data_IF_297198429394
#
_entry.id   IF_297198429394
#
_cell.length_a   1.000
_cell.length_b   1.000
_cell.length_c   1.000
_cell.angle_alpha   90.00
_cell.angle_beta   90.00
_cell.angle_gamma   90.00
#
_symmetry.space_group_name_H-M   'P 1'
#
loop_
_entity.id
_entity.type
_entity.pdbx_description
1 polymer ?
#
# COMPACT_ATOMS: atom_id res chain seq x y z
N UNK A 1 -3.62 -11.16 -0.80
CA UNK A 1 -3.81 -10.24 0.30
C UNK A 1 -4.27 -10.90 1.43
N UNK A 2 -3.73 -10.93 2.93
CA UNK A 2 -3.84 -11.89 3.72
C UNK A 2 -4.87 -11.93 4.28
N UNK A 3 -6.18 -11.45 3.84
CA UNK A 3 -7.78 -11.47 4.30
C UNK A 3 -8.57 -11.97 3.55
N UNK A 4 -9.60 -11.54 3.69
CA UNK A 4 -10.57 -11.95 3.10
C UNK A 4 -11.00 -11.12 1.70
N UNK A 5 -11.22 -11.61 0.72
CA UNK A 5 -11.56 -10.84 -0.24
C UNK A 5 -12.46 -9.25 -0.23
N UNK A 6 -13.57 -9.34 0.56
CA UNK A 6 -14.08 -8.34 0.87
C UNK A 6 -13.49 -7.53 1.45
N UNK A 7 -12.50 -7.60 2.50
CA UNK A 7 -11.58 -7.07 3.12
C UNK A 7 -10.16 -6.68 2.15
N UNK A 8 -9.81 -7.56 1.09
CA UNK A 8 -9.10 -7.09 0.62
C UNK A 8 -9.33 -6.35 -0.72
N UNK A 9 -10.24 -6.35 -1.51
CA UNK A 9 -10.81 -5.35 -2.68
C UNK A 9 -11.09 -4.22 -2.20
N UNK A 10 -11.04 -3.88 -0.55
CA UNK A 10 -11.65 -2.61 -0.04
C UNK A 10 -10.21 -1.93 -0.09
N UNK A 11 -9.01 -2.63 -0.06
CA UNK A 11 -7.47 -2.21 0.41
C UNK A 11 -7.34 -0.60 -1.09
N UNK A 12 -7.38 0.40 -1.09
CA UNK A 12 -6.77 1.19 -1.72
C UNK A 12 -5.33 0.59 -2.33
N UNK A 13 -4.41 0.73 -1.06
CA UNK A 13 -3.13 0.03 -1.49
C UNK A 13 -2.92 -1.40 -2.39
N UNK A 14 -4.11 -2.20 -2.37
CA UNK A 14 -4.02 -3.47 -2.69
C UNK A 14 -4.45 -3.23 -4.14
N UNK A 15 -5.63 -2.62 -4.75
CA UNK A 15 -6.01 -2.26 -5.61
C UNK A 15 -4.87 -1.94 -6.63
N UNK A 16 -4.35 -0.20 -6.19
CA UNK A 16 -2.84 -0.32 -6.66
C UNK A 16 -1.71 -1.35 -7.16
N UNK A 17 -1.35 -2.00 -6.22
CA UNK A 17 -0.67 -2.75 -6.73
C UNK A 17 -0.91 -3.74 -7.80
N UNK A 18 -2.27 -4.18 -7.79
CA UNK A 18 -3.03 -5.14 -8.47
C UNK A 18 -2.79 -4.44 -10.36
N UNK A 19 -3.60 -3.09 -10.23
CA UNK A 19 -3.63 -2.29 -11.82
C UNK A 19 -2.05 -2.09 -12.07
N UNK A 20 -1.12 -1.50 -11.11
CA UNK A 20 0.06 -1.80 -12.15
C UNK A 20 0.84 -2.59 -12.44
N UNK A 21 0.12 -4.33 -11.51
CA UNK A 21 0.36 -5.12 -12.23
C UNK A 21 -0.07 -5.50 -13.76
N UNK A 22 -0.97 -5.40 -13.44
CA UNK A 22 -2.34 -5.98 -14.85
C UNK A 22 -2.33 -4.73 -15.88
N UNK A 23 -1.52 -3.47 -15.88
CA UNK A 23 -1.59 -2.30 -16.69
C UNK A 23 -0.05 -3.48 -17.75
N UNK A 24 1.08 -3.83 -17.14
CA UNK A 24 1.99 -4.56 -17.94
C UNK A 24 1.60 -5.91 -18.57
N UNK A 25 1.86 -5.79 -20.07
CA UNK A 25 1.61 -6.83 -20.95
C UNK A 25 2.60 -7.91 -20.75
N UNK A 26 3.84 -7.92 -20.20
CA UNK A 26 4.55 -8.79 -19.64
C UNK A 26 4.65 -9.41 -18.29
N UNK A 27 2.97 -8.94 -17.73
CA UNK A 27 2.86 -9.52 -16.34
C UNK A 27 1.59 -10.54 -16.62
N UNK A 28 1.66 -11.95 -16.32
CA UNK A 28 0.48 -11.97 -15.46
C UNK A 28 -0.14 -11.92 -14.01
N UNK A 29 -0.81 -11.39 -13.95
CA UNK A 29 -1.24 -11.18 -12.62
C UNK A 29 -2.19 -11.65 -11.95
N UNK A 30 -1.97 -12.69 -10.72
CA UNK A 30 -3.72 -13.08 -10.22
C UNK A 30 -3.76 -12.61 -8.84
N UNK A 31 -5.21 -12.73 -8.50
CA UNK A 31 -5.14 -12.14 -7.11
C UNK A 31 -5.75 -13.58 -6.28
N UNK A 32 -5.38 -13.32 -4.72
CA UNK A 32 -5.65 -14.43 -3.82
C UNK A 32 -5.40 -13.34 -2.65
N UNK A 33 -6.54 -13.93 -2.06
CA UNK A 33 -7.11 -14.00 -0.74
C UNK A 33 -7.61 -15.14 -0.21
N UNK A 34 -7.63 -14.85 1.50
CA UNK A 34 -8.15 -16.33 2.26
C UNK A 34 -8.94 -17.00 1.69
N UNK A 35 -10.10 -16.30 1.44
CA UNK A 35 -11.35 -16.95 1.35
C UNK A 35 -11.15 -17.34 -0.38
N UNK A 36 -11.10 -16.74 -1.34
CA UNK A 36 -10.96 -17.06 -2.89
C UNK A 36 -9.87 -16.72 -3.44
N UNK A 37 -9.71 -16.75 -4.88
CA UNK A 37 -8.76 -16.22 -5.39
C UNK A 37 -9.12 -16.12 -7.02
N UNK A 38 -8.11 -15.67 -7.79
CA UNK A 38 -8.30 -15.99 -9.90
C UNK A 38 -7.55 -17.50 -9.62
N UNK A 39 -7.90 -18.32 -10.99
CA UNK A 39 -6.97 -19.43 -11.01
C UNK A 39 -5.68 -19.37 -10.70
N UNK A 40 -5.17 -19.89 -10.01
CA UNK A 40 -3.37 -19.98 -10.18
C UNK A 40 -2.49 -20.54 -11.33
N UNK A 41 -1.97 -20.28 -11.40
CA UNK A 41 -0.70 -21.59 -13.06
C UNK A 41 0.08 -22.02 -11.79
N UNK A 42 0.95 -23.43 -12.69
CA UNK A 42 1.24 -24.32 -12.13
C UNK A 42 2.39 -23.74 -11.45
N UNK A 43 2.64 -22.97 -11.76
CA UNK A 43 4.34 -22.00 -11.68
C UNK A 43 4.28 -20.47 -11.84
N UNK A 44 4.83 -19.88 -11.12
CA UNK A 44 4.78 -18.49 -10.94
C UNK A 44 5.77 -18.05 -10.23
N UNK A 45 6.32 -17.21 -11.37
CA UNK A 45 8.19 -16.32 -10.85
C UNK A 45 7.85 -15.80 -9.26
N UNK A 46 6.83 -14.81 -9.11
CA UNK A 46 6.78 -13.93 -8.03
C UNK A 46 5.24 -14.70 -6.95
N UNK A 47 5.70 -14.55 -5.43
CA UNK A 47 4.45 -14.62 -4.91
C UNK A 47 4.56 -13.06 -3.95
N UNK A 48 3.53 -11.97 -4.25
CA UNK A 48 3.46 -11.40 -3.63
C UNK A 48 2.57 -11.04 -2.06
N UNK A 49 2.82 -10.22 -1.21
CA UNK A 49 1.88 -10.12 -0.11
C UNK A 49 1.75 -8.93 0.24
N UNK A 50 0.52 -7.83 0.37
CA UNK A 50 0.64 -6.72 0.71
C UNK A 50 0.01 -6.62 2.08
N UNK A 51 0.97 -6.36 3.49
CA UNK A 51 0.36 -6.43 4.57
C UNK A 51 0.22 -5.21 5.27
N UNK A 52 -1.37 -4.55 5.69
CA UNK A 52 -1.47 -3.66 5.88
C UNK A 52 -1.82 -3.42 7.01
N UNK A 53 -1.71 -4.40 8.17
CA UNK A 53 -2.12 -4.35 9.65
C UNK A 53 -1.12 -5.55 10.14
N UNK A 54 -0.61 -5.14 11.48
CA UNK A 54 0.03 -5.99 12.22
C UNK A 54 -0.01 -7.59 12.68
N UNK A 55 -1.44 -7.66 12.69
CA UNK A 55 -2.61 -8.68 12.85
C UNK A 55 -2.83 -9.66 11.35
N UNK A 56 -2.41 -9.34 10.59
CA UNK A 56 -1.77 -9.77 9.17
C UNK A 56 -0.98 -11.15 9.61
N UNK A 57 0.25 -10.32 10.43
CA UNK A 57 1.35 -11.37 10.23
C UNK A 57 1.60 -12.66 10.82
N UNK A 58 0.41 -13.41 11.02
CA UNK A 58 0.54 -15.00 11.03
C UNK A 58 -0.24 -15.30 9.86
N UNK A 59 -0.93 -14.69 8.90
CA UNK A 59 -1.30 -15.52 7.52
C UNK A 59 -0.59 -15.63 6.64
N UNK A 60 0.87 -14.89 6.51
CA UNK A 60 1.53 -15.70 4.83
C UNK A 60 2.00 -16.87 5.39
N UNK A 61 2.38 -17.50 6.66
CA UNK A 61 3.06 -19.04 6.93
C UNK A 61 1.77 -19.71 6.17
N UNK A 62 0.36 -19.51 6.38
CA UNK A 62 -0.62 -20.44 6.23
C UNK A 62 -1.30 -20.01 4.60
N UNK A 63 -0.75 -19.07 3.63
CA UNK A 63 -1.00 -18.91 2.50
C UNK A 63 0.24 -19.18 2.03
N UNK A 64 1.61 -19.38 1.85
CA UNK A 64 2.34 -19.94 1.66
C UNK A 64 2.24 -21.59 1.48
N UNK A 65 1.68 -22.08 2.73
CA UNK A 65 1.86 -23.19 2.91
C UNK A 65 0.13 -23.96 1.98
N UNK A 66 -0.49 -23.35 1.82
CA UNK A 66 -1.46 -23.56 0.98
C UNK A 66 -1.06 -23.44 -0.37
N UNK A 67 -0.34 -22.97 -1.13
CA UNK A 67 0.18 -22.78 -2.42
C UNK A 67 1.40 -23.59 -2.43
N UNK A 68 1.42 -24.28 -1.34
CA UNK A 68 2.70 -25.63 -1.45
C UNK A 68 4.36 -24.53 -1.65
N UNK A 69 4.32 -23.47 -1.29
CA UNK A 69 5.68 -22.81 -1.19
C UNK A 69 6.27 -22.93 0.16
N UNK A 70 7.85 -23.14 0.22
CA UNK A 70 7.68 -23.28 1.49
C UNK A 70 8.35 -22.29 2.55
N UNK A 71 8.31 -22.01 3.64
CA UNK A 71 7.64 -21.51 4.97
C UNK A 71 8.72 -20.46 4.67
N UNK A 72 10.03 -20.97 5.05
CA UNK A 72 10.88 -20.44 5.11
C UNK A 72 11.34 -20.10 3.90
N UNK A 73 11.97 -18.60 3.85
CA UNK A 73 13.03 -18.36 2.83
C UNK A 73 14.10 -18.97 2.61
N UNK A 74 15.05 -19.64 3.48
CA UNK A 74 16.00 -20.51 3.56
C UNK A 74 16.03 -21.81 3.08
N UNK A 75 14.60 -22.52 3.20
CA UNK A 75 14.18 -23.36 2.40
C UNK A 75 14.02 -24.25 0.82
N UNK A 76 13.58 -22.48 -0.13
CA UNK A 76 13.36 -22.20 -1.16
C UNK A 76 14.68 -22.36 -2.03
N UNK A 77 13.99 -23.44 -2.99
CA UNK A 77 15.06 -23.55 -3.96
C UNK A 77 15.06 -22.41 -5.73
N UNK A 78 15.37 -22.83 -6.52
CA UNK A 78 15.95 -22.03 -8.11
C UNK A 78 13.88 -22.71 -8.68
N UNK A 79 13.75 -23.44 -8.08
CA UNK A 79 12.12 -23.49 -9.03
C UNK A 79 11.11 -22.84 -8.47
N UNK A 80 11.31 -22.55 -7.15
CA UNK A 80 10.66 -21.58 -6.15
C UNK A 80 10.12 -20.33 -6.34
N UNK A 81 9.35 -19.95 -6.00
CA UNK A 81 8.74 -18.19 -6.25
C UNK A 81 9.95 -17.56 -5.35
N UNK A 82 9.61 -16.16 -6.10
CA UNK A 82 10.61 -15.35 -5.00
C UNK A 82 9.44 -14.65 -4.29
N UNK A 83 9.36 -15.08 -2.93
CA UNK A 83 8.00 -14.33 -2.31
C UNK A 83 8.36 -13.11 -1.98
N UNK A 84 7.93 -11.67 -2.28
CA UNK A 84 8.58 -10.98 -1.37
C UNK A 84 6.59 -10.18 -0.78
N UNK A 85 7.12 -9.03 -0.25
CA UNK A 85 6.27 -8.14 0.85
C UNK A 85 6.25 -6.70 0.72
N UNK A 86 5.19 -6.36 0.33
CA UNK A 86 4.98 -4.62 1.15
C UNK A 86 4.18 -4.14 1.82
N UNK A 87 3.43 -2.69 1.62
CA UNK A 87 2.79 -2.30 2.82
C UNK A 87 2.98 -1.76 4.03
N UNK A 88 2.63 -1.10 4.62
CA UNK A 88 2.94 -0.21 6.29
C UNK A 88 3.41 -1.12 7.10
N UNK A 89 2.96 -2.26 7.10
CA UNK A 89 3.24 -3.14 8.52
C UNK A 89 5.28 -3.71 8.42
N UNK A 90 5.69 -3.86 6.69
CA UNK A 90 6.54 -4.21 6.45
C UNK A 90 8.02 -2.91 6.11
N UNK A 91 7.36 -1.95 6.01
CA UNK A 91 8.05 -0.26 5.76
C UNK A 91 8.09 -0.06 7.15
N UNK A 92 7.14 -0.64 8.07
CA UNK A 92 7.73 0.06 9.85
C UNK A 92 8.87 -0.83 10.31
N UNK A 93 9.05 -1.97 10.38
CA UNK A 93 9.98 -2.65 10.75
C UNK A 93 9.63 -4.47 9.69
N UNK A 94 9.90 -4.90 8.78
CA UNK A 94 10.13 -5.72 8.29
C UNK A 94 10.79 -7.24 9.03
N UNK A 95 11.87 -6.91 10.02
CA UNK A 95 12.49 -7.98 10.72
C UNK A 95 12.03 -8.92 11.64
N UNK A 96 10.76 -8.62 12.24
CA UNK A 96 9.75 -9.91 12.70
C UNK A 96 8.73 -10.82 11.71
N UNK A 97 9.12 -10.41 10.20
CA UNK A 97 8.76 -11.16 9.28
C UNK A 97 9.65 -11.68 8.02
N UNK A 98 10.85 -11.05 8.22
CA UNK A 98 11.94 -11.51 7.58
C UNK A 98 12.14 -12.78 7.06
N UNK A 99 11.79 -13.55 7.89
CA UNK A 99 12.14 -15.19 7.96
C UNK A 99 11.31 -15.42 6.60
N UNK A 100 10.15 -15.24 6.24
CA UNK A 100 9.56 -15.58 5.52
C UNK A 100 9.10 -14.99 4.13
N UNK A 101 9.73 -13.92 3.64
CA UNK A 101 10.34 -13.11 2.75
C UNK A 101 11.67 -13.22 2.11
N UNK A 102 11.50 -13.70 0.72
CA UNK A 102 12.79 -13.25 0.00
C UNK A 102 13.14 -12.11 0.02
N UNK A 103 12.48 -10.65 -0.50
CA UNK A 103 12.53 -9.51 -0.38
C UNK A 103 11.54 -8.58 0.29
N UNK A 104 11.63 -7.58 0.26
CA UNK A 104 10.71 -6.60 1.14
C UNK A 104 10.97 -5.34 0.42
N UNK A 105 9.79 -4.45 -0.05
CA UNK A 105 9.47 -3.56 -0.79
C UNK A 105 9.29 -2.20 0.13
N UNK A 106 10.05 -1.67 0.25
CA UNK A 106 9.88 -0.19 1.85
C UNK A 106 9.01 0.82 1.11
N UNK A 107 8.51 1.33 1.19
CA UNK A 107 7.81 2.44 0.68
C UNK A 107 6.85 2.12 -0.42
N UNK A 108 6.47 3.36 -1.10
CA UNK A 108 5.32 3.69 -2.23
C UNK A 108 5.75 2.49 -3.52
N UNK A 109 4.41 1.57 -3.78
CA UNK A 109 4.81 1.03 -4.47
C UNK A 109 5.00 1.10 -6.30
N UNK A 110 3.82 2.49 -6.15
CA UNK A 110 3.73 2.93 -7.42
C UNK A 110 5.59 3.04 -8.20
N UNK A 111 6.58 3.31 -7.49
CA UNK A 111 8.26 3.55 -7.67
C UNK A 111 8.26 1.87 -7.94
N UNK A 112 8.25 1.43 -6.43
CA UNK A 112 8.66 0.12 -6.22
C UNK A 112 8.36 -1.36 -7.57
N UNK A 113 7.37 -1.43 -7.48
CA UNK A 113 6.82 -2.23 -8.32
C UNK A 113 7.47 -2.36 -9.70
N UNK A 114 7.22 -1.54 -10.39
CA UNK A 114 8.00 -1.46 -12.44
C UNK A 114 9.38 -1.99 -12.09
N UNK A 115 10.06 -0.89 -11.37
CA UNK A 115 11.35 -1.26 -10.87
C UNK A 115 11.52 -2.70 -10.48
N UNK A 116 10.99 -3.27 -9.15
CA UNK A 116 11.16 -4.88 -8.61
C UNK A 116 11.20 -5.58 -10.28
N UNK A 117 10.00 -5.60 -10.48
CA UNK A 117 9.78 -6.46 -11.83
C UNK A 117 10.77 -6.55 -13.07
N UNK A 118 11.24 -5.16 -13.39
CA UNK A 118 11.96 -4.95 -14.59
C UNK A 118 13.55 -5.73 -14.06
N UNK A 119 14.15 -5.57 -12.80
CA UNK A 119 15.51 -5.86 -12.16
C UNK A 119 15.37 -7.43 -12.29
N UNK A 120 13.51 -8.20 -12.03
CA UNK A 120 14.28 -9.51 -12.04
C UNK A 120 14.21 -10.23 -13.38
N UNK A 121 13.04 -9.54 -14.26
CA UNK A 121 13.29 -10.04 -15.75
C UNK A 121 14.52 -10.23 -16.06
N UNK A 122 15.24 -8.93 -16.23
CA UNK A 122 16.85 -9.11 -16.29
C UNK A 122 17.76 -10.62 -15.64
N UNK A 123 16.95 -10.75 -14.93
CA UNK A 123 17.94 -12.02 -13.83
C UNK A 123 17.33 -13.11 -13.91
N UNK A 124 16.01 -13.15 -14.62
CA UNK A 124 14.98 -14.33 -14.37
C UNK A 124 15.35 -15.94 -14.42
N UNK A 125 16.18 -16.11 -15.41
CA UNK A 125 17.54 -17.26 -15.68
C UNK A 125 18.50 -17.41 -14.35
N UNK A 126 18.60 -16.07 -13.98
CA UNK A 126 19.89 -16.64 -12.77
C UNK A 126 19.81 -17.99 -11.77
N UNK A 127 20.58 -18.44 -11.21
CA UNK A 127 20.75 -18.86 -9.95
C UNK A 127 19.45 -18.05 -8.79
N UNK A 128 18.55 -18.15 -7.78
CA UNK A 128 18.16 -17.66 -7.05
C UNK A 128 19.51 -16.87 -6.12
N UNK A 129 20.44 -16.99 -5.92
CA UNK A 129 21.28 -16.14 -4.84
C UNK A 129 21.26 -14.88 -6.15
N UNK A 130 21.77 -15.62 -7.09
CA UNK A 130 21.73 -14.42 -7.84
C UNK A 130 21.19 -13.10 -8.23
N UNK A 131 19.67 -13.49 -8.37
CA UNK A 131 18.61 -12.67 -8.72
C UNK A 131 18.03 -11.97 -7.21
N UNK A 132 18.34 -12.68 -5.89
CA UNK A 132 18.26 -12.09 -4.88
C UNK A 132 19.62 -10.74 -4.76
N UNK A 133 20.77 -11.19 -4.81
CA UNK A 133 22.01 -10.16 -4.29
C UNK A 133 21.27 -8.77 -6.24
N UNK A 134 21.06 -9.25 -7.15
CA UNK A 134 20.03 -8.24 -8.87
C UNK A 134 19.07 -7.49 -7.93
N UNK A 135 18.20 -7.88 -7.52
CA UNK A 135 16.97 -7.58 -6.95
C UNK A 135 17.60 -6.40 -5.53
N UNK A 136 18.25 -7.23 -4.75
CA UNK A 136 18.88 -5.96 -4.00
C UNK A 136 19.59 -5.12 -4.31
N UNK A 137 19.76 -4.43 -5.28
CA UNK A 137 20.52 -3.18 -6.13
C UNK A 137 19.70 -2.82 -6.30
N UNK A 138 17.96 -2.76 -6.17
CA UNK A 138 17.07 -1.89 -6.45
C UNK A 138 16.48 -1.26 -5.40
N UNK A 139 16.61 0.06 -5.39
CA UNK A 139 16.47 1.14 -4.49
C UNK A 139 15.08 1.07 -3.80
N UNK A 140 15.31 0.48 -2.25
CA UNK A 140 14.27 0.07 -1.51
C UNK A 140 13.86 -1.04 -1.76
N UNK A 141 14.44 -2.18 -2.24
CA UNK A 141 14.42 -3.53 -2.18
C UNK A 141 15.42 -4.07 -1.01
N UNK A 142 14.98 -4.58 0.11
CA UNK A 142 15.39 -5.15 1.52
C UNK A 142 15.23 -6.66 1.31
N UNK A 143 16.25 -7.31 0.50
CA UNK A 143 16.80 -8.92 0.17
C UNK A 143 16.96 -9.08 2.11
N UNK A 144 16.45 -9.91 3.11
CA UNK A 144 16.74 -10.04 4.17
C UNK A 144 18.10 -11.09 4.35
N UNK A 145 18.07 -11.57 3.88
CA UNK A 145 19.17 -13.05 3.31
C UNK A 145 20.85 -12.62 3.19
N UNK A 146 20.33 -11.20 2.80
CA UNK A 146 21.61 -10.63 2.22
C UNK A 146 22.36 -9.71 3.24
N UNK A 147 22.03 -9.90 5.25
CA UNK A 147 21.95 -9.06 5.92
C UNK A 147 22.04 -10.30 7.26
N UNK A 148 22.84 -9.31 7.86
CA UNK A 148 23.27 -10.19 9.19
C UNK A 148 23.08 -9.27 10.00
N UNK A 149 22.27 -9.59 11.70
CA UNK A 149 21.98 -9.26 12.77
C UNK A 149 23.23 -8.98 13.39
N UNK A 150 24.77 -7.89 14.12
CA UNK A 150 25.35 -7.68 14.96
C UNK A 150 24.50 -7.60 16.13
N UNK A 151 25.42 -7.89 17.19
CA UNK A 151 24.97 -8.19 18.79
C UNK A 151 25.90 -7.86 19.40
N UNK A 152 26.26 -7.07 20.69
CA UNK A 152 26.88 -7.10 21.89
C UNK A 152 26.54 -8.15 22.92
N UNK A 153 27.72 -8.05 23.57
CA UNK A 153 27.76 -9.25 24.44
C UNK A 153 26.69 -9.78 25.67
N UNK A 154 25.81 -8.42 25.68
CA UNK A 154 24.84 -8.33 26.33
C UNK A 154 23.72 -8.87 25.84
N UNK A 155 23.75 -9.51 24.16
CA UNK A 155 22.27 -9.48 23.89
C UNK A 155 21.75 -8.14 22.88
N UNK A 156 22.34 -6.79 23.14
CA UNK A 156 21.99 -5.55 22.54
C UNK A 156 22.21 -5.76 21.22
N UNK A 157 21.15 -5.32 20.47
CA UNK A 157 21.44 -5.39 18.75
C UNK A 157 22.11 -3.96 18.03
N UNK A 158 23.53 -3.94 18.08
CA UNK A 158 24.13 -3.11 17.37
C UNK A 158 23.91 -2.86 16.12
N UNK A 159 23.55 -3.55 15.30
CA UNK A 159 23.39 -3.25 13.65
C UNK A 159 23.04 -4.18 13.36
N UNK A 160 22.46 -4.18 11.76
CA UNK A 160 21.67 -5.32 10.82
C UNK A 160 22.85 -4.76 9.27
N UNK A 161 24.17 -5.54 9.20
CA UNK A 161 25.24 -5.27 8.24
C UNK A 161 24.86 -6.03 7.35
N UNK A 162 24.70 -5.72 5.81
CA UNK A 162 24.98 -6.88 4.74
C UNK A 162 26.29 -7.90 4.96
N UNK A 163 26.00 -8.81 4.36
CA UNK A 163 26.86 -9.83 4.21
C UNK A 163 28.43 -9.79 3.58
N UNK A 164 27.83 -8.80 2.78
CA UNK A 164 29.45 -8.21 1.92
C UNK A 164 29.42 -6.89 1.22
N UNK A 165 30.24 -6.33 0.53
CA UNK A 165 30.32 -5.04 0.15
C UNK A 165 29.63 -4.59 -0.92
N UNK A 166 29.50 -5.81 -1.42
CA UNK A 166 28.28 -5.14 -2.75
C UNK A 166 27.10 -5.09 -2.59
N UNK A 167 26.40 -5.78 -1.14
CA UNK A 167 25.58 -5.43 -0.59
C UNK A 167 24.94 -3.62 0.07
N UNK A 168 24.25 -3.13 -1.16
CA UNK A 168 23.96 -1.61 0.03
C UNK A 168 23.56 -1.62 1.62
N UNK A 169 24.49 -0.67 1.73
CA UNK A 169 24.27 -0.60 3.53
C UNK A 169 23.65 -0.41 4.54
N UNK A 170 22.59 0.63 3.29
CA UNK A 170 21.49 1.14 4.08
C UNK A 170 19.85 0.85 2.75
N UNK A 171 19.04 0.56 3.33
CA UNK A 171 18.04 0.17 2.31
C UNK A 171 16.89 1.93 2.57
N UNK A 172 16.48 2.64 1.76
CA UNK A 172 16.08 3.55 1.86
C UNK A 172 14.95 3.57 1.43
N UNK A 173 13.82 3.86 2.24
CA UNK A 173 12.13 3.77 1.98
C UNK A 173 12.01 4.96 0.70
N UNK A 174 11.41 4.38 -0.58
CA UNK A 174 11.09 5.04 -1.90
C UNK A 174 9.79 5.61 -1.59
N UNK A 175 10.08 6.86 -2.36
CA UNK A 175 8.37 7.83 -1.82
C UNK A 175 7.85 8.25 -3.11
N UNK A 176 6.65 7.92 -3.55
CA UNK A 176 6.10 8.80 -4.82
C UNK A 176 6.25 10.23 -4.66
N UNK A 177 6.42 10.52 -5.36
CA UNK A 177 6.13 12.16 -5.63
C UNK A 177 4.97 12.59 -7.13
N UNK A 178 4.56 11.89 -7.58
CA UNK A 178 3.36 12.14 -8.83
C UNK A 178 2.51 13.44 -8.34
N UNK A 179 2.00 13.70 -9.48
CA UNK A 179 0.80 15.01 -9.26
C UNK A 179 -0.36 13.95 -8.33
N UNK A 180 -0.66 12.49 -8.70
CA UNK A 180 -1.51 12.10 -8.25
C UNK A 180 -1.24 10.99 -6.93
N UNK A 181 -2.24 10.76 -6.30
CA UNK A 181 -2.64 9.56 -5.31
C UNK A 181 -3.18 8.95 -5.73
N UNK A 182 -3.39 7.41 -5.29
CA UNK A 182 -4.52 6.49 -5.26
C UNK A 182 -5.72 6.92 -5.24
N UNK A 183 -6.21 6.17 -6.13
CA UNK A 183 -7.55 5.99 -6.15
C UNK A 183 -8.43 4.30 -6.67
N UNK A 184 -9.67 4.44 -6.32
CA UNK A 184 -9.89 3.08 -6.80
C UNK A 184 -10.05 2.51 -8.24
N UNK A 185 -9.46 1.48 -8.13
CA UNK A 185 -9.54 0.87 -9.80
C UNK A 185 -10.58 -0.19 -9.68
N UNK A 186 -11.44 -0.85 -8.58
CA UNK A 186 -12.50 -1.54 -9.08
C UNK A 186 -13.65 -1.29 -7.63
N UNK A 187 -14.97 -0.80 -8.07
CA UNK A 187 -15.47 -0.60 -7.62
C UNK A 187 -16.89 -2.06 -7.39
N UNK A 188 -17.11 -2.55 -6.44
CA UNK A 188 -17.82 -3.63 -6.29
C UNK A 188 -19.15 -4.25 -5.68
N UNK A 189 -19.98 -4.76 -5.17
CA UNK A 189 -21.22 -4.77 -4.00
C UNK A 189 -20.50 -5.31 -2.74
N UNK A 190 -19.37 -6.44 -3.03
CA UNK A 190 -18.72 -7.42 -2.55
C UNK A 190 -17.93 -6.88 -1.57
N UNK A 191 -17.35 -5.60 -1.84
CA UNK A 191 -16.56 -4.89 -0.50
C UNK A 191 -16.93 -4.60 0.29
N UNK A 192 -16.07 -5.09 1.68
CA UNK A 192 -16.37 -4.10 2.83
C UNK A 192 -17.19 -2.82 2.67
N UNK A 193 -16.38 -1.46 2.23
CA UNK A 193 -17.42 -0.68 1.47
C UNK A 193 -18.24 -0.96 0.76
N UNK A 194 -19.22 -1.57 0.28
CA UNK A 194 -20.02 -1.90 -1.49
C UNK A 194 -20.42 -0.34 -2.18
N UNK A 195 -19.86 -0.57 -2.91
CA UNK A 195 -19.84 0.29 -3.93
C UNK A 195 -19.20 1.59 -4.17
N UNK A 196 -18.56 1.84 -3.36
CA UNK A 196 -17.94 3.21 -3.10
C UNK A 196 -16.58 3.41 -4.25
N UNK A 197 -16.09 4.15 -4.68
CA UNK A 197 -15.10 4.89 -5.38
C UNK A 197 -14.05 5.71 -4.45
N UNK A 198 -13.05 5.36 -4.03
CA UNK A 198 -12.33 5.49 -2.61
C UNK A 198 -11.08 6.77 -3.71
N UNK A 199 -10.98 7.64 -3.11
CA UNK A 199 -9.98 9.12 -4.00
C UNK A 199 -8.97 9.38 -2.43
N UNK A 200 -8.03 8.90 -2.68
CA UNK A 200 -6.63 9.52 -1.98
C UNK A 200 -6.67 11.14 -1.92
N UNK A 201 -7.11 11.35 -0.96
CA UNK A 201 -6.72 12.76 -0.80
C UNK A 201 -5.31 13.67 -0.58
N UNK A 202 -5.38 13.01 0.39
CA UNK A 202 -3.88 13.18 0.94
C UNK A 202 -3.03 12.01 1.50
N UNK A 203 -1.94 12.04 1.28
CA UNK A 203 -0.96 10.94 1.54
C UNK A 203 0.34 11.59 3.12
N UNK A 204 0.10 10.48 4.13
CA UNK A 204 0.70 10.94 5.36
C UNK A 204 -0.25 12.26 6.12
N UNK A 205 0.27 12.74 7.17
CA UNK A 205 -0.20 13.92 7.64
C UNK A 205 0.85 14.81 8.91
N UNK A 206 0.49 15.99 8.62
CA UNK A 206 1.81 16.90 9.11
C UNK A 206 1.85 16.85 10.27
N UNK A 207 0.77 16.54 11.37
CA UNK A 207 0.89 17.06 12.57
C UNK A 207 1.63 15.73 13.18
N UNK A 208 2.39 14.89 12.87
CA UNK A 208 3.51 14.06 13.35
C UNK A 208 3.69 13.86 14.71
N UNK A 209 2.14 13.34 15.14
CA UNK A 209 1.42 13.04 16.30
C UNK A 209 2.30 12.22 16.82
N UNK A 210 2.92 12.02 18.49
CA UNK A 210 3.42 11.60 19.43
C UNK A 210 3.33 9.62 18.99
N UNK A 211 2.00 9.25 19.12
CA UNK A 211 1.49 8.33 19.24
C UNK A 211 1.22 7.21 17.75
N UNK A 212 1.04 8.61 16.81
CA UNK A 212 1.21 7.95 15.33
C UNK A 212 1.68 7.40 14.51
N UNK A 213 1.89 6.29 14.21
CA UNK A 213 2.87 5.95 13.57
C UNK A 213 2.80 6.02 12.13
N UNK A 214 1.21 6.09 11.48
CA UNK A 214 0.88 6.30 10.29
C UNK A 214 1.50 7.63 9.84
N UNK A 215 1.57 8.88 10.40
CA UNK A 215 2.52 9.68 9.78
C UNK A 215 3.76 9.71 9.43
N UNK A 216 4.44 9.10 10.76
CA UNK A 216 6.16 8.59 9.90
C UNK A 216 6.35 7.86 9.23
N UNK A 217 5.72 6.86 8.74
CA UNK A 217 5.66 5.58 8.07
C UNK A 217 5.38 6.32 6.13
N UNK A 218 4.73 7.46 6.09
CA UNK A 218 4.20 7.57 5.11
C UNK A 218 4.64 9.31 4.67
N UNK A 219 5.99 10.00 5.78
CA UNK A 219 6.19 10.77 5.33
C UNK A 219 6.83 10.85 3.79
N UNK A 220 7.30 12.62 3.24
CA UNK A 220 6.70 13.57 3.01
C UNK A 220 5.17 13.51 3.31
N UNK A 221 4.67 14.59 3.80
CA UNK A 221 3.17 14.40 3.65
C UNK A 221 3.15 15.35 2.10
N UNK A 222 1.71 14.81 1.44
CA UNK A 222 1.55 14.91 0.09
C UNK A 222 0.12 15.29 -0.16
N UNK A 223 0.13 16.07 -1.14
CA UNK A 223 -1.28 16.22 -1.62
C UNK A 223 -1.42 16.22 -3.25
N UNK A 224 -1.98 15.49 -3.95
CA UNK A 224 -2.63 15.89 -5.37
C UNK A 224 -2.67 16.82 -5.43
N UNK A 225 -2.50 17.34 -6.90
CA UNK A 225 -3.08 18.63 -7.90
C UNK A 225 -4.74 18.55 -7.70
N UNK A 226 -5.57 19.40 -7.53
CA UNK A 226 -7.04 19.73 -7.11
C UNK A 226 -7.03 19.41 -8.79
N UNK A 227 -7.20 20.24 -10.06
CA UNK A 227 -7.08 19.87 -11.23
C UNK A 227 -6.37 18.68 -11.88
N UNK A 228 -5.35 18.39 -11.76
CA UNK A 228 -4.56 17.07 -12.99
C UNK A 228 -4.74 16.22 -11.78
N UNK A 229 -5.17 15.93 -10.53
CA UNK A 229 -5.50 14.73 -9.51
C UNK A 229 -6.76 14.54 -9.01
N UNK A 230 -6.98 15.54 -7.94
CA UNK A 230 -8.43 14.70 -7.15
C UNK A 230 -9.55 14.88 -8.15
N UNK A 231 -9.56 16.26 -9.05
CA UNK A 231 -11.14 15.85 -10.09
C UNK A 231 -11.34 14.91 -11.07
N UNK A 232 -9.65 14.58 -12.21
CA UNK A 232 -10.13 13.46 -12.51
C UNK A 232 -10.31 12.30 -12.01
N UNK A 233 -9.79 11.74 -10.60
CA UNK A 233 -10.13 10.59 -10.00
C UNK A 233 -11.60 10.73 -9.56
N UNK A 234 -12.33 11.91 -9.50
CA UNK A 234 -13.20 11.58 -8.53
C UNK A 234 -14.50 11.48 -9.81
N UNK A 235 -14.13 12.38 -11.44
CA UNK A 235 -14.79 11.90 -12.14
C UNK A 235 -14.93 10.58 -12.71
N UNK A 236 -13.74 10.00 -12.96
CA UNK A 236 -13.26 8.36 -12.85
C UNK A 236 -14.48 8.13 -12.29
N UNK A 237 -14.45 8.12 -11.19
CA UNK A 237 -15.19 7.06 -10.16
C UNK A 237 -17.16 7.39 -10.49
N UNK A 238 -17.22 8.67 -10.89
CA UNK A 238 -18.95 8.68 -11.17
C UNK A 238 -19.43 8.06 -12.17
N UNK A 239 -18.02 7.34 -13.31
CA UNK A 239 -18.59 6.95 -13.92
C UNK A 239 -19.39 5.18 -13.91
N UNK A 240 -18.75 4.94 -12.46
CA UNK A 240 -18.79 3.49 -12.07
C UNK A 240 -19.98 3.83 -11.09
N UNK A 241 -20.04 4.61 -9.94
CA UNK A 241 -20.75 4.41 -8.87
C UNK A 241 -20.97 6.40 -8.58
N UNK A 242 -22.11 6.24 -7.47
CA UNK A 242 -22.54 7.09 -7.48
C UNK A 242 -22.35 7.33 -5.68
N UNK A 243 -21.40 6.79 -5.49
CA UNK A 243 -20.71 6.93 -3.51
C UNK A 243 -19.13 7.12 -3.72
N UNK A 244 -18.88 8.25 -3.40
CA UNK A 244 -17.42 8.87 -3.85
C UNK A 244 -16.84 8.88 -2.35
N UNK A 245 -15.69 8.36 -1.85
CA UNK A 245 -14.84 8.35 -0.51
C UNK A 245 -13.88 9.03 -0.44
N UNK A 246 -13.74 10.20 0.14
CA UNK A 246 -12.23 10.63 0.22
C UNK A 246 -11.39 10.41 1.33
N UNK A 247 -10.22 9.63 1.26
CA UNK A 247 -9.46 8.67 2.23
C UNK A 247 -8.38 10.08 2.14
N UNK A 248 -7.61 9.50 3.63
CA UNK A 248 -6.44 10.23 3.55
C UNK A 248 -6.14 10.35 5.60
N UNK A 249 -5.04 10.55 6.05
CA UNK A 249 -5.20 10.50 7.28
C UNK A 249 -5.14 12.12 7.82
N UNK A 250 -5.45 13.09 6.92
CA UNK A 250 -5.67 14.28 6.98
C UNK A 250 -6.04 14.99 6.29
N UNK A 251 -8.02 14.48 5.44
CA UNK A 251 -8.18 15.22 4.22
C UNK A 251 -8.64 16.60 4.04
N UNK A 252 -9.07 17.01 5.09
CA UNK A 252 -9.13 18.88 5.42
C UNK A 252 -7.96 19.49 5.41
N UNK A 253 -6.47 18.88 5.80
CA UNK A 253 -5.75 19.41 5.50
C UNK A 253 -4.83 19.69 4.54
N UNK A 254 -5.20 19.50 3.07
CA UNK A 254 -5.12 19.97 1.36
C UNK A 254 -5.19 20.89 0.99
N UNK A 255 -4.43 21.64 0.41
CA UNK A 255 -4.39 22.97 0.96
C UNK A 255 -5.22 23.57 0.05
N UNK A 256 -6.07 23.32 -0.56
CA UNK A 256 -6.67 23.00 -1.71
C UNK A 256 -8.34 22.56 -1.72
N UNK A 257 -8.47 22.80 0.65
CA UNK A 257 -9.67 21.43 0.53
C UNK A 257 -10.62 22.32 0.19
N UNK A 258 -10.73 23.65 0.95
CA UNK A 258 -12.22 23.96 0.29
C UNK A 258 -12.71 24.33 -1.02
N UNK A 259 -11.82 24.30 -2.39
CA UNK A 259 -12.22 24.60 -3.64
C UNK A 259 -12.65 23.27 -3.50
N UNK A 260 -12.06 21.83 -3.52
CA UNK A 260 -12.49 21.00 -3.73
C UNK A 260 -14.29 20.90 -3.04
N UNK A 261 -14.58 20.74 -1.74
CA UNK A 261 -15.48 21.16 -1.23
C UNK A 261 -16.64 22.15 -1.87
N UNK A 262 -16.41 23.07 -2.73
CA UNK A 262 -17.18 24.10 -3.26
C UNK A 262 -17.14 23.14 -4.78
N UNK A 263 -16.47 22.52 -5.52
CA UNK A 263 -16.79 21.94 -6.29
C UNK A 263 -17.38 20.98 -6.39
N UNK A 264 -17.35 20.26 -5.05
CA UNK A 264 -18.26 18.60 -4.79
C UNK A 264 -19.68 19.56 -4.43
N UNK A 265 -20.08 20.82 -3.97
CA UNK A 265 -21.12 21.11 -3.90
C UNK A 265 -22.37 21.85 -4.82
N UNK A 266 -21.26 21.04 -6.30
CA UNK A 266 -22.39 22.11 -6.97
C UNK A 266 -22.96 20.74 -7.99
N UNK A 267 -24.08 21.56 -8.82
CA UNK A 267 -25.48 20.71 -8.63
C UNK A 267 -25.27 19.21 -9.67
N UNK A 268 -23.87 19.02 -10.49
CA UNK A 268 -23.45 18.01 -10.93
C UNK A 268 -23.59 16.65 -9.92
N UNK A 269 -23.51 17.00 -8.93
CA UNK A 269 -23.06 15.81 -7.67
C UNK A 269 -24.42 15.65 -7.19
N UNK A 270 -26.10 16.43 -7.64
CA UNK A 270 -26.59 15.80 -7.18
C UNK A 270 -27.29 14.32 -7.16
N UNK A 271 -27.58 13.51 -5.94
CA UNK A 271 -27.77 11.78 -6.10
C UNK A 271 -26.72 10.97 -5.61
N UNK A 272 -25.22 12.59 -5.50
CA UNK A 272 -24.14 11.32 -4.81
C UNK A 272 -23.69 11.62 -3.80
N UNK A 273 -23.46 10.65 -3.23
CA UNK A 273 -23.13 10.31 -1.56
C UNK A 273 -21.38 10.58 -1.74
N UNK A 274 -21.19 11.76 -0.99
CA UNK A 274 -20.13 11.93 -0.41
C UNK A 274 -19.57 11.79 1.34
N UNK A 275 -18.31 10.66 1.26
CA UNK A 275 -18.10 10.42 2.75
C UNK A 275 -16.49 10.79 2.87
N UNK A 276 -15.98 11.03 3.97
CA UNK A 276 -14.43 11.35 4.31
C UNK A 276 -13.96 10.15 5.38
N UNK A 277 -13.02 10.34 5.43
CA UNK A 277 -11.95 9.82 6.40
C UNK A 277 -12.21 10.70 7.87
N UNK A 278 -11.69 10.27 8.74
CA UNK A 278 -11.40 11.19 10.33
C UNK A 278 -11.22 12.04 9.85
N UNK A 279 -11.79 13.30 10.55
CA UNK A 279 -11.18 14.61 10.67
C UNK A 279 -11.02 15.29 11.91
N UNK A 280 -9.90 16.23 11.69
CA UNK A 280 -9.22 16.86 13.04
C UNK A 280 -10.51 18.10 13.64
N UNK A 281 -10.84 18.09 14.75
CA UNK A 281 -11.89 19.14 15.55
C UNK A 281 -11.86 20.23 15.21
N UNK A 282 -10.09 20.68 15.03
CA UNK A 282 -9.84 22.30 14.83
C UNK A 282 -9.84 22.52 13.21
N UNK A 283 -10.26 21.38 12.24
CA UNK A 283 -10.91 21.65 10.98
C UNK A 283 -11.90 21.31 10.43
N UNK A 284 -12.79 21.24 11.45
CA UNK A 284 -14.02 21.29 11.34
C UNK A 284 -14.76 22.52 10.72
N UNK A 285 -15.29 22.85 9.97
CA UNK A 285 -16.02 23.92 9.45
C UNK A 285 -17.84 23.63 9.26
N UNK A 286 -18.13 24.90 9.38
CA UNK A 286 -19.82 24.62 9.14
C UNK A 286 -20.20 24.43 7.71
N UNK A 287 -18.92 25.16 6.67
CA UNK A 287 -19.36 24.70 5.42
C UNK A 287 -18.92 23.09 5.28
N UNK A 288 -17.74 22.71 5.73
CA UNK A 288 -17.76 21.07 5.25
C UNK A 288 -18.82 20.33 5.97
N UNK A 289 -19.16 20.73 7.67
CA UNK A 289 -20.60 20.21 7.88
C UNK A 289 -22.02 20.03 6.82
N UNK A 290 -22.09 21.03 6.64
CA UNK A 290 -22.98 22.16 5.34
C UNK A 290 -22.93 20.77 4.10
N UNK A 291 -22.07 21.26 3.58
CA UNK A 291 -21.42 19.91 1.95
C UNK A 291 -21.80 18.63 2.60
N UNK A 292 -21.05 17.80 3.31
CA UNK A 292 -21.16 16.88 4.01
C UNK A 292 -22.61 16.26 4.47
N UNK A 293 -23.48 16.80 5.05
CA UNK A 293 -24.74 16.78 5.01
C UNK A 293 -25.69 16.83 4.05
N UNK A 294 -25.34 17.46 3.07
CA UNK A 294 -26.12 17.78 1.92
C UNK A 294 -26.01 16.40 0.64
N UNK A 295 -24.79 16.23 0.43
CA UNK A 295 -23.84 15.06 0.00
C UNK A 295 -24.33 13.69 0.89
N UNK A 296 -25.20 13.38 1.62
CA UNK A 296 -25.50 12.22 2.46
C UNK A 296 -24.50 11.37 3.59
N UNK A 297 -23.59 12.01 3.66
CA UNK A 297 -22.88 11.80 4.78
C UNK A 297 -23.25 11.65 6.03
N UNK A 298 -23.63 10.66 6.60
CA UNK A 298 -24.45 11.28 8.17
C UNK A 298 -23.40 10.96 9.36
N UNK A 299 -22.50 10.20 9.36
CA UNK A 299 -21.58 10.47 10.47
C UNK A 299 -20.14 10.98 9.43
N UNK A 300 -20.12 12.40 11.15
CA UNK A 300 -18.34 12.69 10.91
C UNK A 300 -17.44 12.13 11.56
N UNK A 301 -16.68 11.41 11.74
CA UNK A 301 -15.85 11.31 12.55
C UNK A 301 -14.78 11.95 13.11
N UNK A 302 -14.77 12.45 14.02
CA UNK A 302 -13.71 13.44 14.50
C UNK A 302 -12.84 12.36 15.44
N UNK A 303 -11.54 12.70 15.27
CA UNK A 303 -10.22 12.18 15.56
C UNK A 303 -9.93 13.60 16.92
N UNK A 304 -10.09 12.79 18.54
CA UNK A 304 -9.85 14.03 19.45
C UNK A 304 -8.34 13.48 19.55
N UNK A 305 -7.26 14.19 19.00
CA UNK A 305 -5.96 14.72 19.37
C UNK A 305 -5.66 15.41 20.29
N UNK A 306 -5.53 15.08 21.40
CA UNK A 306 -4.53 15.70 22.70
C UNK A 306 -2.95 15.15 22.08
N UNK A 307 -2.00 16.35 22.13
CA UNK A 307 -0.71 16.57 22.35
C UNK A 307 -0.32 16.33 23.29
#
# INVERSE_FOLDING_TARGET
FPSTYSVGITSLGYQIVWATLAQRHDVDVRRLFTDQGDPLPRHCDLFGLSLSWALDGPVPPELLRNQRIPIWATERSDDDPIVFGGGPVLTANPEPLAPFFDAVLLGDGELLLPAFIDALQQCRHSPRNERLRHLAQVPGVYVPSLYAPRYETDGTLLAVEPIDSAIPALVEKQTWRGNTLSHSTVVTPEAAWPDIHMVEVVRSCPELCRFCLASYLTLPFRTPSLDDGLIPAVEKGLTATKRIGLLGASVTQHPQFSDLLQWLDGDRFDGTRISGSSVRAATVTPELASILSKRGSRPLTIANQRQ
#
